data_IF_167641037284
#
_entry.id   IF_167641037284
#
_cell.length_a   1.000
_cell.length_b   1.000
_cell.length_c   1.000
_cell.angle_alpha   90.00
_cell.angle_beta   90.00
_cell.angle_gamma   90.00
#
_symmetry.space_group_name_H-M   'P 1'
#
loop_
_entity.id
_entity.type
_entity.pdbx_description
1 polymer ?
#
# COMPACT_ATOMS: atom_id res chain seq x y z
N UNK A 1 -55.45 31.44 -13.13
CA UNK A 1 -55.50 30.21 -12.63
C UNK A 1 -54.37 29.06 -14.12
N UNK A 2 -54.71 29.72 -14.80
CA UNK A 2 -53.65 28.75 -16.04
C UNK A 2 -52.32 29.06 -15.77
N UNK A 3 -51.71 29.52 -15.69
CA UNK A 3 -50.39 30.36 -15.31
C UNK A 3 -49.77 29.52 -14.41
N UNK A 4 -50.58 29.65 -13.00
CA UNK A 4 -50.10 28.76 -12.12
C UNK A 4 -50.03 27.45 -12.18
N UNK A 5 -50.65 26.78 -12.50
CA UNK A 5 -50.47 25.35 -12.70
C UNK A 5 -49.49 24.85 -14.07
N UNK A 6 -49.23 25.67 -14.75
CA UNK A 6 -47.54 25.49 -15.70
C UNK A 6 -46.42 26.15 -15.03
N UNK A 7 -46.61 27.05 -14.07
CA UNK A 7 -45.11 26.79 -13.26
C UNK A 7 -44.75 25.56 -11.85
N UNK A 8 -46.20 25.55 -11.69
CA UNK A 8 -46.17 24.14 -10.47
C UNK A 8 -45.07 22.87 -11.41
N UNK A 9 -45.62 22.75 -12.52
CA UNK A 9 -45.66 21.53 -13.56
C UNK A 9 -43.93 21.60 -13.90
N UNK A 10 -43.64 22.88 -14.31
CA UNK A 10 -42.16 22.85 -14.68
C UNK A 10 -41.22 22.75 -13.50
N UNK A 11 -41.81 23.27 -12.22
CA UNK A 11 -40.49 23.28 -10.72
C UNK A 11 -40.91 22.01 -10.89
N UNK A 12 -41.46 20.50 -10.54
CA UNK A 12 -41.80 19.51 -10.97
C UNK A 12 -40.64 18.48 -11.55
N UNK A 13 -40.67 18.91 -12.97
CA UNK A 13 -40.06 18.56 -14.05
C UNK A 13 -38.25 18.77 -13.32
N UNK A 14 -38.36 20.39 -13.13
CA UNK A 14 -36.75 20.77 -12.56
C UNK A 14 -36.17 19.70 -11.42
N UNK A 15 -36.88 19.47 -10.26
CA UNK A 15 -37.02 19.04 -8.89
C UNK A 15 -36.82 17.14 -9.53
N UNK A 16 -37.65 16.74 -10.08
CA UNK A 16 -37.06 15.23 -10.73
C UNK A 16 -36.00 15.10 -11.50
N UNK A 17 -35.73 15.70 -12.21
CA UNK A 17 -34.53 16.23 -12.77
C UNK A 17 -33.48 16.27 -12.08
N UNK A 18 -33.36 16.95 -10.98
CA UNK A 18 -32.56 17.40 -10.42
C UNK A 18 -32.20 16.00 -9.05
N UNK A 19 -33.24 15.33 -8.91
CA UNK A 19 -33.46 14.15 -7.63
C UNK A 19 -32.28 13.34 -9.17
N UNK A 20 -33.02 13.06 -10.24
CA UNK A 20 -32.03 11.87 -11.20
C UNK A 20 -30.48 12.20 -11.34
N UNK A 21 -30.37 13.38 -11.45
CA UNK A 21 -28.98 13.95 -11.95
C UNK A 21 -28.15 13.87 -10.01
N UNK A 22 -29.03 13.69 -9.12
CA UNK A 22 -28.09 13.74 -8.01
C UNK A 22 -27.93 11.62 -7.81
N UNK A 23 -28.53 11.35 -8.41
CA UNK A 23 -28.79 10.06 -7.87
C UNK A 23 -28.14 9.25 -8.90
N UNK A 24 -27.72 9.51 -10.07
CA UNK A 24 -26.97 9.23 -11.51
C UNK A 24 -24.94 9.21 -11.09
N UNK A 25 -25.30 10.52 -10.59
CA UNK A 25 -23.36 10.70 -10.07
C UNK A 25 -23.24 10.17 -8.23
N UNK A 26 -23.80 9.35 -7.91
CA UNK A 26 -23.93 8.67 -6.81
C UNK A 26 -23.41 7.20 -7.33
N UNK A 27 -22.91 7.09 -7.93
CA UNK A 27 -22.06 5.88 -8.39
C UNK A 27 -20.97 5.44 -7.19
N UNK A 28 -21.53 4.60 -6.42
CA UNK A 28 -20.82 3.85 -5.51
C UNK A 28 -19.90 2.85 -5.95
N UNK A 29 -18.55 2.45 -5.67
CA UNK A 29 -17.59 2.27 -5.97
C UNK A 29 -17.86 0.83 -5.18
N UNK A 30 -18.81 -0.15 -5.33
CA UNK A 30 -18.97 -1.49 -4.38
C UNK A 30 -17.78 -2.22 -4.64
N UNK A 31 -17.28 -2.96 -3.25
CA UNK A 31 -15.84 -3.22 -3.15
C UNK A 31 -16.03 -4.67 -4.68
N UNK A 32 -15.53 -4.68 -5.66
CA UNK A 32 -15.79 -5.59 -6.66
C UNK A 32 -14.50 -7.06 -6.27
N UNK A 33 -15.44 -8.01 -6.43
CA UNK A 33 -14.21 -9.51 -5.50
C UNK A 33 -13.38 -9.47 -6.43
N UNK A 34 -12.55 -9.48 -6.38
CA UNK A 34 -11.25 -9.98 -7.12
C UNK A 34 -10.76 -11.65 -6.73
N UNK A 35 -10.65 -12.36 -7.81
CA UNK A 35 -10.10 -13.39 -7.85
C UNK A 35 -8.78 -13.73 -6.41
N UNK A 36 -8.45 -15.04 -6.18
CA UNK A 36 -7.78 -15.04 -5.06
C UNK A 36 -6.23 -15.51 -5.71
N UNK A 37 -6.27 -15.33 -6.58
CA UNK A 37 -4.60 -15.25 -7.40
C UNK A 37 -3.52 -14.32 -6.26
N UNK A 38 -2.61 -15.28 -6.49
CA UNK A 38 -1.30 -14.22 -6.08
C UNK A 38 -0.30 -14.70 -7.02
N UNK A 39 0.71 -13.01 -7.09
CA UNK A 39 1.50 -13.41 -7.64
C UNK A 39 2.86 -13.11 -6.87
N UNK A 40 4.09 -13.91 -7.04
CA UNK A 40 5.04 -13.74 -6.51
C UNK A 40 6.18 -12.78 -6.55
N UNK A 41 6.62 -11.84 -5.68
CA UNK A 41 7.30 -10.45 -5.61
C UNK A 41 8.81 -11.05 -5.99
N UNK A 42 10.22 -10.34 -6.53
CA UNK A 42 10.82 -10.92 -5.90
C UNK A 42 11.97 -10.81 -4.67
N UNK A 43 11.10 -10.91 -4.00
CA UNK A 43 11.39 -10.83 -1.97
C UNK A 43 10.76 -12.09 -1.94
N UNK A 44 10.20 -12.57 -2.49
CA UNK A 44 9.34 -13.92 -2.62
C UNK A 44 8.34 -14.05 -1.67
N UNK A 45 7.77 -12.68 -1.79
CA UNK A 45 6.36 -12.39 -0.87
C UNK A 45 5.22 -12.59 -2.06
N UNK A 46 4.23 -12.90 -1.54
CA UNK A 46 2.72 -13.12 -2.37
C UNK A 46 1.76 -11.64 -2.37
N UNK A 47 1.53 -10.98 -3.38
CA UNK A 47 0.72 -9.88 -3.43
C UNK A 47 -0.16 -10.44 -4.13
N UNK A 48 -1.96 -9.93 -3.88
CA UNK A 48 -2.95 -10.14 -4.41
C UNK A 48 -3.68 -9.17 -5.60
N UNK A 49 -4.94 -9.31 -6.14
CA UNK A 49 -5.39 -8.65 -6.74
C UNK A 49 -6.44 -7.75 -5.82
N UNK A 50 -6.03 -6.06 -6.37
CA UNK A 50 -6.70 -4.81 -5.53
C UNK A 50 -7.18 -4.15 -6.36
N UNK A 51 -8.18 -3.18 -6.02
CA UNK A 51 -8.98 -1.71 -6.44
C UNK A 51 -10.13 -2.60 -7.98
N UNK A 52 -10.51 -1.59 -8.34
CA UNK A 52 -11.76 -1.41 -9.33
C UNK A 52 -11.44 -2.35 -10.87
N UNK A 53 -9.96 -2.30 -11.05
CA UNK A 53 -9.90 -3.08 -12.27
C UNK A 53 -8.94 -4.48 -11.66
N UNK A 54 -9.55 -4.87 -10.51
CA UNK A 54 -8.51 -6.47 -10.33
C UNK A 54 -7.38 -6.32 -10.71
N UNK A 55 -6.20 -5.11 -10.81
CA UNK A 55 -5.21 -5.55 -10.87
C UNK A 55 -4.37 -6.15 -9.63
N UNK A 56 -3.11 -6.86 -10.05
CA UNK A 56 -2.05 -6.88 -9.03
C UNK A 56 -1.77 -5.81 -8.08
N UNK A 57 -1.95 -5.83 -7.02
CA UNK A 57 -0.75 -4.67 -5.90
C UNK A 57 0.32 -4.61 -6.33
N UNK A 58 0.52 -3.60 -5.94
CA UNK A 58 2.34 -3.24 -6.32
C UNK A 58 2.90 -3.85 -5.42
N UNK A 59 4.17 -4.70 -5.82
CA UNK A 59 4.71 -5.42 -5.05
C UNK A 59 6.22 -4.31 -4.10
N UNK A 60 6.15 -4.40 -3.19
CA UNK A 60 6.66 -3.93 -1.92
C UNK A 60 7.94 -3.42 -2.15
N UNK A 61 7.98 -1.68 -2.89
CA UNK A 61 9.16 -1.25 -3.93
C UNK A 61 10.84 -1.27 -3.13
N UNK A 62 11.28 -2.47 -3.47
CA UNK A 62 12.93 -2.37 -2.86
C UNK A 62 13.18 -2.94 -1.36
N UNK A 63 11.41 -3.35 -0.86
CA UNK A 63 11.57 -4.07 0.83
C UNK A 63 12.22 -5.77 0.44
N UNK A 64 12.86 -6.24 1.00
CA UNK A 64 13.25 -7.28 0.93
C UNK A 64 13.57 -7.95 2.34
N UNK A 65 12.43 -8.92 2.70
CA UNK A 65 12.22 -9.44 3.88
C UNK A 65 13.53 -10.38 4.56
N UNK A 66 13.96 -9.96 5.62
CA UNK A 66 15.39 -10.91 6.19
C UNK A 66 14.74 -11.70 6.77
N UNK A 67 14.71 -13.50 5.49
CA UNK A 67 14.50 -14.67 5.52
C UNK A 67 15.43 -15.35 7.48
N UNK A 68 14.68 -16.82 7.51
CA UNK A 68 15.83 -16.96 8.65
C UNK A 68 16.73 -17.36 8.22
N UNK A 69 17.20 -18.09 6.46
CA UNK A 69 18.21 -17.91 5.97
C UNK A 69 19.49 -16.87 5.95
N UNK A 70 18.76 -15.31 5.78
CA UNK A 70 19.72 -14.51 5.76
C UNK A 70 20.06 -14.24 6.92
N UNK A 71 18.96 -14.38 8.39
CA UNK A 71 19.17 -13.97 9.37
C UNK A 71 20.57 -15.06 9.84
N UNK A 72 20.81 -16.27 9.89
CA UNK A 72 21.35 -17.19 10.23
C UNK A 72 23.00 -17.48 9.33
N UNK A 73 23.23 -16.20 8.48
CA UNK A 73 24.48 -16.59 7.57
C UNK A 73 25.71 -16.47 8.86
N UNK A 74 26.11 -17.68 9.12
CA UNK A 74 27.12 -17.29 9.95
C UNK A 74 28.09 -16.22 9.50
N UNK A 75 28.48 -15.89 8.74
CA UNK A 75 30.07 -14.94 8.15
C UNK A 75 29.41 -13.56 7.15
N UNK A 76 29.39 -12.60 7.75
CA UNK A 76 28.78 -11.41 6.59
C UNK A 76 30.46 -10.70 5.92
N UNK A 77 30.45 -10.86 4.79
CA UNK A 77 31.73 -10.29 3.95
C UNK A 77 31.61 -8.76 4.22
N UNK A 78 32.77 -8.41 4.40
CA UNK A 78 33.25 -6.85 4.22
C UNK A 78 32.58 -6.04 3.03
N UNK A 79 31.62 -6.17 2.53
CA UNK A 79 31.40 -5.49 1.27
C UNK A 79 30.41 -4.24 2.02
N UNK A 80 30.54 -2.88 1.42
CA UNK A 80 29.88 -1.97 1.51
C UNK A 80 29.01 -1.83 0.54
N UNK A 81 27.40 -1.87 0.58
CA UNK A 81 25.84 -1.96 0.24
C UNK A 81 25.11 -1.39 0.73
N UNK A 82 25.17 -0.23 0.95
CA UNK A 82 24.50 0.41 2.17
C UNK A 82 22.69 -0.04 1.84
N UNK A 83 22.13 -0.28 2.70
CA UNK A 83 20.47 -0.81 3.07
C UNK A 83 20.42 0.31 4.08
N UNK A 84 18.64 0.58 4.04
CA UNK A 84 18.06 0.69 5.34
C UNK A 84 17.43 -0.21 5.82
N UNK A 85 17.43 -0.93 6.92
CA UNK A 85 16.65 -1.73 7.52
C UNK A 85 15.78 -1.51 8.80
N UNK A 86 14.84 -1.73 8.06
CA UNK A 86 13.12 -1.49 8.82
C UNK A 86 13.09 -2.50 9.73
N UNK A 87 12.89 -1.53 11.32
CA UNK A 87 12.23 -2.46 12.27
C UNK A 87 10.75 -3.35 12.09
N UNK A 88 10.85 -4.38 12.97
CA UNK A 88 8.93 -5.13 13.03
C UNK A 88 7.97 -4.41 13.98
N UNK A 89 7.10 -4.51 13.59
CA UNK A 89 5.80 -3.88 14.70
C UNK A 89 6.07 -4.16 16.19
N UNK A 90 7.23 -5.16 16.81
CA UNK A 90 7.54 -5.54 18.14
C UNK A 90 8.30 -4.54 18.66
N UNK A 91 9.75 -3.81 17.77
CA UNK A 91 10.02 -2.87 18.42
C UNK A 91 9.27 -0.99 18.46
N UNK A 92 10.09 -0.98 19.56
CA UNK A 92 9.09 0.70 19.73
C UNK A 92 10.37 1.51 19.66
N UNK A 93 10.33 1.96 18.76
CA UNK A 93 10.83 3.41 18.13
C UNK A 93 10.35 4.54 19.03
N UNK A 94 11.83 5.07 19.09
CA UNK A 94 11.40 6.48 19.72
C UNK A 94 11.33 7.79 18.96
N UNK A 95 12.20 7.15 17.89
CA UNK A 95 11.64 8.56 16.26
C UNK A 95 11.58 7.72 15.33
N UNK A 96 10.84 8.79 14.06
CA UNK A 96 10.71 8.09 12.57
C UNK A 96 11.95 8.45 11.49
N UNK A 97 12.07 7.98 10.98
CA UNK A 97 11.57 6.45 10.68
C UNK A 97 11.85 5.50 11.62
N UNK A 98 11.20 4.40 11.40
CA UNK A 98 11.43 2.96 12.67
C UNK A 98 12.42 2.38 11.55
N UNK A 99 13.65 2.78 11.51
CA UNK A 99 15.07 2.04 10.68
C UNK A 99 15.94 2.77 11.22
N UNK A 100 17.00 1.93 10.80
CA UNK A 100 18.50 2.28 10.82
C UNK A 100 19.29 1.99 9.32
N UNK A 101 20.64 2.55 9.34
CA UNK A 101 21.30 2.20 8.48
C UNK A 101 22.15 1.43 8.61
N UNK A 102 22.38 0.18 7.87
CA UNK A 102 23.54 -1.06 7.80
C UNK A 102 24.28 -1.06 6.23
N UNK A 103 25.72 -1.54 6.54
CA UNK A 103 26.47 -1.55 5.93
C UNK A 103 26.31 -2.72 4.33
N UNK A 104 25.29 -3.61 4.65
CA UNK A 104 24.96 -4.37 3.92
C UNK A 104 23.95 -5.13 4.19
N UNK A 105 22.97 -5.78 3.67
CA UNK A 105 22.18 -6.74 3.75
C UNK A 105 22.74 -7.93 5.23
N UNK A 106 23.52 -8.24 4.96
CA UNK A 106 24.03 -9.77 5.93
C UNK A 106 23.68 -9.27 7.45
N UNK A 107 24.33 -7.87 7.47
CA UNK A 107 24.21 -6.99 8.84
C UNK A 107 22.98 -6.44 9.22
N UNK A 108 22.17 -5.87 8.52
CA UNK A 108 20.63 -5.47 8.30
C UNK A 108 20.05 -7.31 8.79
N UNK A 109 20.13 -8.17 8.24
CA UNK A 109 19.05 -8.97 8.45
C UNK A 109 19.77 -9.69 9.83
N UNK A 110 21.30 -9.98 10.15
CA UNK A 110 21.32 -10.69 11.47
C UNK A 110 20.86 -9.69 12.48
N UNK A 111 20.36 -8.57 12.36
CA UNK A 111 19.70 -7.50 13.88
C UNK A 111 18.29 -8.26 13.68
N UNK A 112 17.92 -8.84 15.26
CA UNK A 112 16.76 -9.29 15.34
C UNK A 112 15.38 -8.08 15.39
N UNK A 113 16.07 -6.96 15.13
CA UNK A 113 15.10 -6.08 15.51
C UNK A 113 14.69 -5.69 13.88
N UNK A 114 15.12 -6.24 12.60
CA UNK A 114 15.13 -5.89 11.53
C UNK A 114 14.04 -6.68 10.68
N UNK A 115 13.20 -6.67 10.48
CA UNK A 115 12.01 -6.66 9.22
C UNK A 115 12.29 -6.93 8.01
N UNK A 116 12.65 -6.26 7.65
CA UNK A 116 12.73 -6.01 6.33
C UNK A 116 13.85 -5.28 5.99
N UNK A 117 14.43 -4.89 4.83
CA UNK A 117 15.31 -3.78 4.45
C UNK A 117 15.18 -3.38 3.08
N UNK A 118 15.65 -1.81 2.65
CA UNK A 118 15.58 -1.74 1.06
C UNK A 118 17.03 -0.85 0.91
N UNK A 119 17.11 -1.08 -0.17
CA UNK A 119 18.57 -0.82 -1.05
C UNK A 119 18.79 0.63 -0.88
N UNK A 120 19.89 1.02 -0.55
CA UNK A 120 20.48 2.38 -0.27
C UNK A 120 20.03 2.87 0.78
N UNK A 121 20.24 4.53 1.31
CA UNK A 121 20.20 4.86 2.57
C UNK A 121 18.92 5.49 3.22
N UNK A 122 18.59 5.41 4.59
CA UNK A 122 17.29 5.97 5.10
C UNK A 122 17.09 6.90 5.13
N UNK A 123 15.48 7.13 4.56
CA UNK A 123 15.22 8.13 4.53
C UNK A 123 15.16 9.30 5.94
N UNK A 124 15.26 10.51 5.62
CA UNK A 124 15.96 11.15 6.33
C UNK A 124 14.28 11.41 7.48
N UNK A 125 14.48 12.08 8.81
CA UNK A 125 13.18 12.98 9.57
C UNK A 125 12.54 13.81 8.53
#
# INVERSE_FOLDING_TARGET
MKALSHTVMIIGLILTALVIYLVLNAQQDFPKACTLEAKICPDGSAVGRTGPDCEFATCPDGAVFCTEESRNTDVCIQSYEPVCGWYGPDVKCIRYPCASAFWNVCEACKSPAVEYYTAGECPSE
#
